data_IF_692117596209
#
_entry.id   IF_692117596209
#
_cell.length_a   1.000
_cell.length_b   1.000
_cell.length_c   1.000
_cell.angle_alpha   90.00
_cell.angle_beta   90.00
_cell.angle_gamma   90.00
#
_symmetry.space_group_name_H-M   'P 1'
#
loop_
_entity.id
_entity.type
_entity.pdbx_description
1 polymer ?
#
# COMPACT_ATOMS: atom_id res chain seq x y z
N UNK A 1 -15.64 1.32 -11.52
CA UNK A 1 -15.76 2.87 -10.94
C UNK A 1 -14.18 3.10 -10.08
N UNK A 2 -14.08 4.13 -9.44
CA UNK A 2 -12.74 4.47 -9.46
C UNK A 2 -12.93 5.92 -8.46
N UNK A 3 -11.93 5.82 -7.11
CA UNK A 3 -12.22 6.92 -6.27
C UNK A 3 -13.05 6.48 -5.21
N UNK A 4 -13.17 7.50 -4.35
CA UNK A 4 -14.42 7.50 -3.04
C UNK A 4 -13.64 8.09 -1.98
N UNK A 5 -14.45 7.86 -1.00
CA UNK A 5 -14.55 7.97 0.59
C UNK A 5 -13.92 6.64 1.22
N UNK A 6 -13.52 6.62 2.18
CA UNK A 6 -12.83 5.02 2.17
C UNK A 6 -12.28 5.28 4.01
N UNK A 7 -13.16 4.81 4.70
CA UNK A 7 -13.02 4.96 6.20
C UNK A 7 -13.07 3.58 6.95
N UNK A 8 -13.09 2.40 6.81
CA UNK A 8 -12.64 1.33 7.21
C UNK A 8 -11.03 1.70 8.01
N UNK A 9 -11.29 0.30 8.95
CA UNK A 9 -9.93 -0.03 9.62
C UNK A 9 -9.07 -0.54 8.80
N UNK A 10 -9.11 -1.78 7.85
CA UNK A 10 -8.98 -2.51 6.54
C UNK A 10 -9.63 -2.03 5.24
N UNK A 11 -9.11 -1.81 4.15
CA UNK A 11 -9.66 -1.60 3.10
C UNK A 11 -8.44 -1.93 2.35
N UNK A 12 -8.65 -1.66 1.13
CA UNK A 12 -8.51 -1.89 -0.22
C UNK A 12 -8.85 -0.99 -1.47
N UNK A 13 -8.05 -0.49 -2.45
CA UNK A 13 -8.18 0.47 -3.46
C UNK A 13 -7.21 -0.27 -4.20
N UNK A 14 -7.86 -0.21 -6.14
CA UNK A 14 -7.49 -0.25 -7.21
C UNK A 14 -7.58 0.68 -8.25
N UNK A 15 -7.07 0.50 -9.54
CA UNK A 15 -6.69 0.95 -10.48
C UNK A 15 -8.26 0.20 -11.02
N UNK A 16 -8.73 1.37 -11.77
CA UNK A 16 -10.50 0.69 -12.56
C UNK A 16 -9.51 -0.67 -13.38
N UNK A 17 -10.54 -1.52 -12.94
CA UNK A 17 -10.33 -2.91 -13.98
C UNK A 17 -9.18 -3.82 -13.57
N UNK A 18 -8.44 -3.43 -12.52
CA UNK A 18 -7.75 -4.39 -11.66
C UNK A 18 -7.57 -5.64 -11.98
N UNK A 19 -7.37 -7.09 -11.66
CA UNK A 19 -5.84 -6.73 -12.53
C UNK A 19 -5.42 -6.74 -14.31
N UNK A 20 -6.76 -6.01 -15.32
CA UNK A 20 -6.56 -5.85 -16.10
C UNK A 20 -6.35 -4.47 -16.29
N UNK A 21 -6.27 -4.30 -17.66
CA UNK A 21 -5.89 -2.66 -18.27
C UNK A 21 -6.94 -1.76 -17.71
N UNK A 22 -6.37 -0.54 -16.90
CA UNK A 22 -6.93 0.51 -16.78
C UNK A 22 -7.44 1.06 -17.89
N UNK A 23 -8.16 2.02 -17.92
CA UNK A 23 -8.65 3.13 -18.93
C UNK A 23 -7.57 4.11 -19.34
N UNK A 24 -7.62 5.02 -20.23
CA UNK A 24 -7.14 6.06 -21.08
C UNK A 24 -8.09 7.33 -21.40
N UNK A 25 -8.85 8.16 -21.22
CA UNK A 25 -7.85 8.44 -19.95
C UNK A 25 -8.59 8.44 -18.60
N UNK A 26 -7.85 7.96 -17.01
CA UNK A 26 -8.46 7.68 -15.97
C UNK A 26 -7.59 8.90 -14.87
N UNK A 27 -8.79 9.06 -13.83
CA UNK A 27 -8.91 10.28 -12.92
C UNK A 27 -9.33 9.70 -11.88
N UNK A 28 -8.69 8.95 -10.61
CA UNK A 28 -8.99 8.74 -9.74
C UNK A 28 -8.77 9.06 -8.37
N UNK A 29 -9.29 9.52 -7.77
CA UNK A 29 -9.58 9.76 -6.23
C UNK A 29 -10.05 9.32 -5.22
N UNK A 30 -8.90 8.93 -4.12
CA UNK A 30 -9.83 8.27 -3.44
C UNK A 30 -9.27 8.85 -1.54
N UNK A 31 -10.16 9.47 -0.70
CA UNK A 31 -9.57 9.93 0.57
C UNK A 31 -9.72 8.73 1.62
N UNK A 32 -8.94 8.20 1.66
CA UNK A 32 -8.56 7.52 3.56
C UNK A 32 -8.57 8.20 4.41
N UNK A 33 -10.17 7.97 5.45
CA UNK A 33 -9.53 8.53 6.43
C UNK A 33 -9.73 7.39 7.63
N UNK A 34 -8.59 7.45 8.60
CA UNK A 34 -8.44 6.55 9.83
C UNK A 34 -9.33 7.30 10.89
N UNK A 35 -9.27 6.39 11.81
CA UNK A 35 -10.35 7.32 13.64
C UNK A 35 -9.42 8.39 13.68
N UNK A 36 -9.81 9.04 14.81
CA UNK A 36 -9.26 9.11 15.98
C UNK A 36 -8.11 8.59 16.48
N UNK A 37 -6.92 9.05 16.89
CA UNK A 37 -5.44 8.74 17.14
C UNK A 37 -5.25 7.03 16.43
N UNK A 38 -5.58 7.38 15.46
CA UNK A 38 -5.09 6.23 14.28
C UNK A 38 -4.12 7.05 13.43
N UNK A 39 -3.27 5.84 12.77
CA UNK A 39 -2.32 6.16 11.76
C UNK A 39 -2.55 5.49 10.75
N UNK A 40 -2.28 5.72 9.30
CA UNK A 40 -2.22 4.88 8.20
C UNK A 40 -0.94 4.04 8.05
N UNK A 41 -0.90 2.46 7.19
CA UNK A 41 0.26 2.40 7.07
C UNK A 41 -0.85 1.23 5.42
N UNK A 42 -0.02 1.83 4.03
CA UNK A 42 -0.27 1.43 2.94
C UNK A 42 0.68 0.34 2.67
N UNK A 43 -0.23 -0.83 2.08
CA UNK A 43 0.77 -1.71 1.39
C UNK A 43 0.27 -1.46 -0.46
N UNK A 44 1.96 -1.12 -0.85
CA UNK A 44 1.67 -1.53 -2.48
C UNK A 44 2.47 -2.95 -2.87
N UNK A 45 1.77 -4.05 -2.93
CA UNK A 45 2.27 -5.11 -3.47
C UNK A 45 3.29 -5.14 -4.81
N UNK A 46 2.64 -4.25 -6.15
CA UNK A 46 3.10 -3.77 -7.02
C UNK A 46 2.69 -3.20 -7.76
N UNK A 47 2.89 -2.45 -8.93
CA UNK A 47 2.61 -1.48 -9.85
C UNK A 47 3.02 -2.14 -11.23
N UNK A 48 1.95 -1.64 -12.09
CA UNK A 48 2.14 -1.77 -13.37
C UNK A 48 1.66 -0.64 -13.69
N UNK A 49 2.50 0.27 -14.70
CA UNK A 49 2.29 1.54 -14.79
C UNK A 49 2.53 2.12 -16.43
N UNK A 50 2.65 2.79 -17.43
CA UNK A 50 3.19 3.03 -19.01
C UNK A 50 4.60 3.54 -18.26
N UNK A 51 5.47 2.55 -19.24
CA UNK A 51 6.80 2.98 -19.36
C UNK A 51 7.30 4.81 -19.21
N UNK A 52 7.96 5.56 -18.77
CA UNK A 52 7.95 7.06 -18.70
C UNK A 52 9.29 7.22 -19.80
N UNK A 53 9.11 6.98 -20.79
CA UNK A 53 10.10 7.66 -22.12
C UNK A 53 10.39 8.66 -22.40
N UNK A 54 9.51 9.82 -22.19
CA UNK A 54 9.47 11.00 -22.73
C UNK A 54 8.62 11.73 -21.52
N UNK A 55 7.26 11.46 -21.49
CA UNK A 55 6.06 12.54 -20.45
C UNK A 55 5.60 11.15 -19.50
N UNK A 56 5.80 11.20 -18.12
CA UNK A 56 5.28 10.48 -17.39
C UNK A 56 3.62 10.61 -17.42
N UNK A 57 2.78 9.76 -18.26
CA UNK A 57 1.64 10.13 -18.30
C UNK A 57 0.77 9.58 -17.52
N UNK A 58 1.60 8.02 -16.95
CA UNK A 58 0.48 7.49 -15.94
C UNK A 58 1.34 7.97 -14.32
N UNK A 59 0.52 8.47 -13.11
CA UNK A 59 0.90 8.75 -12.68
C UNK A 59 0.23 8.32 -10.97
N UNK A 60 0.32 7.74 -10.07
CA UNK A 60 0.45 7.12 -8.68
C UNK A 60 0.70 7.99 -7.65
N UNK A 61 -0.26 8.77 -6.58
CA UNK A 61 0.44 9.75 -5.46
C UNK A 61 -0.41 8.95 -4.21
N UNK A 62 0.96 9.57 -3.44
CA UNK A 62 -0.35 8.96 -1.44
C UNK A 62 0.20 10.41 -1.14
N UNK A 63 -0.78 11.19 -1.09
CA UNK A 63 -0.20 12.81 -0.43
C UNK A 63 -1.33 12.78 0.95
N UNK A 64 -0.56 14.35 1.64
CA UNK A 64 -1.62 14.64 3.00
C UNK A 64 -3.00 15.18 1.83
N UNK A 65 -3.92 15.02 3.14
CA UNK A 65 -4.96 15.54 2.57
C UNK A 65 -4.84 16.99 2.79
N UNK A 66 -5.35 18.06 2.08
CA UNK A 66 -5.29 19.97 2.70
C UNK A 66 -5.69 19.95 3.56
N UNK A 67 -6.24 19.49 4.69
CA UNK A 67 -7.17 19.58 5.48
C UNK A 67 -6.15 19.11 6.48
N UNK A 68 -5.19 18.67 6.14
CA UNK A 68 -4.04 17.82 7.24
C UNK A 68 -2.89 18.78 6.87
N UNK A 69 -2.65 19.16 5.56
CA UNK A 69 -1.19 19.90 5.48
C UNK A 69 -1.76 20.53 4.06
N UNK A 70 -1.51 22.03 4.17
CA UNK A 70 -2.16 22.93 3.03
C UNK A 70 -0.79 23.10 1.95
N UNK A 71 0.59 22.88 2.68
CA UNK A 71 1.93 22.75 1.43
C UNK A 71 1.63 21.30 1.06
N UNK A 72 1.03 20.17 1.37
CA UNK A 72 0.79 19.31 0.53
C UNK A 72 1.88 18.12 1.00
N UNK A 73 2.15 17.68 2.18
CA UNK A 73 3.38 16.24 2.30
C UNK A 73 2.80 15.22 1.18
N UNK A 74 3.85 14.90 0.31
CA UNK A 74 3.68 13.76 -0.49
C UNK A 74 4.88 12.26 0.19
N UNK A 75 3.96 11.36 0.52
CA UNK A 75 4.39 10.11 0.59
C UNK A 75 5.40 9.47 -0.75
N UNK A 76 4.83 9.74 -1.58
CA UNK A 76 4.33 8.34 -2.74
C UNK A 76 4.37 9.20 -4.23
N UNK A 77 4.86 9.10 -4.99
CA UNK A 77 4.53 9.72 -6.53
C UNK A 77 5.47 8.46 -6.68
N UNK A 78 4.64 7.75 -7.64
CA UNK A 78 5.23 6.87 -9.15
C UNK A 78 4.46 7.03 -10.22
N UNK A 79 5.50 7.12 -11.61
CA UNK A 79 5.16 7.24 -12.94
C UNK A 79 5.54 6.12 -13.38
N UNK A 80 6.20 4.93 -12.77
CA UNK A 80 6.91 3.54 -14.08
C UNK A 80 6.30 2.43 -13.09
N UNK A 81 6.48 1.61 -13.28
CA UNK A 81 6.19 0.22 -12.93
C UNK A 81 7.47 0.32 -11.61
N UNK A 82 6.22 -0.79 -10.87
CA UNK A 82 7.40 -1.35 -9.67
C UNK A 82 7.12 -2.65 -9.32
N UNK A 83 7.87 -3.51 -9.28
CA UNK A 83 7.73 -5.10 -9.20
C UNK A 83 8.06 -5.60 -7.83
N UNK A 84 8.95 -4.43 -6.56
CA UNK A 84 8.80 -4.69 -5.42
C UNK A 84 8.07 -4.23 -4.31
N UNK A 85 7.52 -5.29 -2.94
CA UNK A 85 6.33 -4.46 -2.51
C UNK A 85 7.01 -3.14 -1.35
N UNK A 86 6.24 -2.38 -1.39
CA UNK A 86 6.16 -1.14 -0.70
C UNK A 86 5.32 -1.00 0.60
N UNK A 87 5.57 -1.17 1.60
CA UNK A 87 5.12 -0.80 2.82
C UNK A 87 5.68 0.76 3.07
N UNK A 88 4.56 1.69 2.88
CA UNK A 88 4.42 3.17 3.51
C UNK A 88 3.84 3.24 4.62
N UNK A 89 4.49 4.16 5.60
CA UNK A 89 3.79 4.29 7.03
C UNK A 89 3.87 5.95 6.57
N UNK A 90 2.50 6.18 6.88
CA UNK A 90 2.02 7.43 6.58
C UNK A 90 1.48 7.61 8.25
N UNK A 91 1.91 8.67 8.89
CA UNK A 91 2.12 9.21 10.32
C UNK A 91 0.50 10.35 9.90
N UNK A 92 -0.45 10.28 9.30
CA UNK A 92 -1.20 11.22 9.21
C UNK A 92 -2.91 10.32 9.30
N UNK A 93 -3.84 11.21 9.75
CA UNK A 93 -4.84 10.56 9.43
C UNK A 93 -5.94 10.37 8.25
N UNK A 94 -5.74 11.57 7.61
CA UNK A 94 -6.01 11.63 6.10
C UNK A 94 -5.31 11.92 5.26
N UNK A 95 -5.41 10.66 4.02
CA UNK A 95 -4.28 10.85 2.59
C UNK A 95 -5.41 11.52 1.93
N UNK A 96 -4.68 11.45 0.54
CA UNK A 96 -5.43 11.53 -0.95
C UNK A 96 -4.58 10.38 -1.49
N UNK A 97 -5.07 9.17 -1.99
CA UNK A 97 -4.66 8.69 -2.74
C UNK A 97 -4.90 8.69 -4.51
N UNK A 98 -4.23 9.15 -5.24
CA UNK A 98 -4.58 9.38 -6.64
C UNK A 98 -3.91 8.49 -7.73
N UNK A 99 -4.40 8.46 -8.83
CA UNK A 99 -4.19 7.65 -9.71
C UNK A 99 -4.16 8.54 -11.16
N UNK A 100 -3.45 9.20 -11.95
CA UNK A 100 -3.86 9.26 -13.47
C UNK A 100 -3.38 8.95 -14.18
N UNK A 101 -3.82 8.92 -15.71
CA UNK A 101 -3.39 8.24 -16.92
C UNK A 101 -3.95 9.30 -17.82
N UNK A 102 -2.72 9.81 -19.11
CA UNK A 102 -3.32 10.56 -19.78
C UNK A 102 -3.31 10.03 -21.51
N UNK A 103 -3.79 10.39 -22.62
CA UNK A 103 -2.93 10.51 -23.88
C UNK A 103 -1.98 11.47 -24.58
N UNK A 104 -1.84 12.66 -23.80
CA UNK A 104 -1.29 14.07 -23.99
C UNK A 104 0.23 13.31 -24.00
N UNK A 105 0.77 12.71 -24.34
CA UNK A 105 2.41 12.67 -24.13
C UNK A 105 2.78 12.19 -25.38
N UNK A 106 2.22 11.14 -26.40
CA UNK A 106 2.43 10.70 -27.59
C UNK A 106 1.83 11.93 -28.68
N UNK A 107 3.03 12.55 -29.27
CA UNK A 107 3.13 13.51 -30.78
C UNK A 107 4.38 12.56 -31.45
N UNK A 108 3.12 11.76 -32.58
CA UNK A 108 4.14 10.77 -33.55
C UNK A 108 3.83 9.50 -33.82
N UNK A 109 4.25 8.77 -34.50
CA UNK A 109 4.15 7.23 -35.17
C UNK A 109 3.99 6.03 -33.61
N UNK A 110 4.40 7.21 -32.61
CA UNK A 110 4.06 5.85 -31.53
C UNK A 110 2.87 6.03 -30.72
N UNK A 111 2.40 7.54 -31.32
CA UNK A 111 1.20 7.31 -30.23
C UNK A 111 -0.15 6.85 -31.10
N UNK A 112 0.13 6.47 -32.42
CA UNK A 112 -0.97 5.45 -33.41
C UNK A 112 -1.09 4.02 -32.54
N UNK A 113 0.41 3.56 -32.48
CA UNK A 113 0.52 2.21 -31.65
C UNK A 113 0.49 2.14 -30.56
N UNK A 114 0.18 3.59 -29.32
CA UNK A 114 -0.06 3.07 -28.29
C UNK A 114 -1.87 3.12 -27.94
N UNK A 115 -2.77 3.65 -29.08
CA UNK A 115 -3.60 3.71 -28.68
C UNK A 115 -4.59 2.45 -28.38
N UNK A 116 -4.49 2.27 -26.60
CA UNK A 116 -4.67 0.50 -26.25
C UNK A 116 -3.37 0.16 -25.19
N UNK A 117 -2.12 0.67 -25.94
CA UNK A 117 -1.19 0.03 -25.00
C UNK A 117 -1.20 0.86 -23.10
N UNK A 118 -2.07 0.32 -22.72
CA UNK A 118 -2.43 0.17 -21.66
C UNK A 118 -1.74 -0.72 -20.08
N UNK A 119 -1.70 -0.93 -18.78
CA UNK A 119 -0.78 -1.73 -17.74
C UNK A 119 -1.80 -2.51 -16.94
N UNK A 120 -1.56 -3.43 -16.29
CA UNK A 120 -1.98 -3.89 -15.03
C UNK A 120 -2.65 -2.54 -14.12
N UNK A 121 -1.86 -1.65 -13.95
CA UNK A 121 -2.33 -0.67 -12.80
C UNK A 121 -1.91 -1.20 -11.76
N UNK A 122 -2.51 -1.21 -10.75
CA UNK A 122 -2.11 -1.22 -9.23
C UNK A 122 -3.33 -1.96 -7.97
N UNK A 123 -3.15 -2.62 -6.92
CA UNK A 123 -3.82 -2.96 -5.70
C UNK A 123 -3.06 -2.09 -5.07
N UNK A 124 -4.00 -1.83 -3.54
CA UNK A 124 -3.28 -1.20 -2.55
C UNK A 124 -4.21 -1.71 -1.48
N UNK A 125 -3.38 -1.92 -0.38
CA UNK A 125 -4.32 -2.26 0.70
C UNK A 125 -3.80 -1.20 1.89
N UNK A 126 -4.74 -0.64 2.91
CA UNK A 126 -4.82 0.19 4.18
C UNK A 126 -4.78 -0.42 5.36
N UNK A 127 -4.43 -0.35 6.26
CA UNK A 127 -4.78 -0.24 7.65
C UNK A 127 -4.34 0.96 8.66
N UNK A 128 -5.79 0.94 9.17
CA UNK A 128 -5.50 2.09 10.21
C UNK A 128 -4.93 1.21 11.80
N UNK A 129 -3.73 1.62 12.24
CA UNK A 129 -3.51 1.31 13.22
C UNK A 129 -3.85 2.23 14.64
N UNK A 130 -3.60 2.30 15.46
CA UNK A 130 -3.34 3.26 16.75
C UNK A 130 -1.79 3.59 17.14
N UNK A 131 -2.24 4.90 17.28
CA UNK A 131 -0.81 5.47 17.08
C UNK A 131 0.04 5.45 18.12
N UNK A 132 0.06 4.44 19.01
CA UNK A 132 0.92 4.02 20.28
C UNK A 132 1.70 2.90 19.27
N UNK A 133 1.33 2.24 18.63
CA UNK A 133 2.05 1.22 17.69
C UNK A 133 2.82 1.63 16.78
N UNK A 134 3.50 2.95 16.83
CA UNK A 134 3.99 3.94 16.06
C UNK A 134 5.51 3.03 15.67
N UNK A 135 6.16 3.12 16.67
CA UNK A 135 7.67 2.72 17.12
C UNK A 135 7.54 1.06 16.48
N UNK A 136 6.68 0.30 17.00
CA UNK A 136 6.08 -1.30 16.15
C UNK A 136 6.50 -1.42 14.63
N UNK A 137 5.32 -0.36 14.02
CA UNK A 137 5.24 -0.51 12.64
C UNK A 137 7.02 0.17 12.30
N UNK A 138 7.38 1.42 12.86
CA UNK A 138 8.55 1.64 11.85
C UNK A 138 9.54 0.30 12.39
N UNK A 139 9.85 -0.14 13.60
CA UNK A 139 10.69 -0.86 13.32
C UNK A 139 10.62 -2.20 12.32
N UNK A 140 9.19 -2.61 12.21
CA UNK A 140 8.76 -3.78 11.07
C UNK A 140 9.46 -3.17 9.36
N UNK A 141 8.86 -2.05 9.49
CA UNK A 141 8.95 -1.66 7.92
C UNK A 141 10.26 -0.94 7.32
N UNK A 142 11.49 -0.78 8.54
CA UNK A 142 12.74 -0.39 8.58
C UNK A 142 13.65 -1.46 8.45
N UNK A 143 13.30 -2.96 8.91
CA UNK A 143 14.54 -4.26 8.81
C UNK A 143 13.98 -4.66 7.20
N UNK A 144 15.28 -4.58 7.05
CA UNK A 144 15.55 -5.10 5.57
C UNK A 144 15.70 -6.67 5.10
N UNK A 145 15.21 -7.26 6.32
CA UNK A 145 15.16 -8.55 6.42
C UNK A 145 13.68 -9.06 5.80
N UNK A 146 12.20 -7.79 5.96
CA UNK A 146 11.10 -8.00 5.85
C UNK A 146 11.16 -7.89 4.26
N UNK A 147 11.73 -7.55 3.19
CA UNK A 147 11.95 -7.49 1.65
C UNK A 147 13.08 -8.17 1.13
N UNK A 148 14.18 -8.74 1.83
CA UNK A 148 15.34 -9.08 1.56
C UNK A 148 14.50 -11.08 1.10
N UNK A 149 13.99 -11.56 1.99
CA UNK A 149 13.28 -12.79 1.85
C UNK A 149 12.42 -13.11 0.73
N UNK A 150 12.26 -14.14 -0.32
CA UNK A 150 11.30 -14.19 -0.94
C UNK A 150 10.13 -14.81 -0.46
N UNK A 151 10.33 -15.33 0.38
CA UNK A 151 9.22 -15.82 1.46
C UNK A 151 7.92 -14.82 2.20
N UNK A 152 9.02 -13.69 2.54
CA UNK A 152 8.79 -12.69 3.20
C UNK A 152 7.76 -11.39 2.24
N UNK A 153 8.46 -11.57 0.90
CA UNK A 153 7.65 -10.91 -0.46
C UNK A 153 6.83 -11.73 -1.06
N UNK A 154 6.49 -12.84 -1.11
CA UNK A 154 5.44 -13.17 -1.30
C UNK A 154 3.79 -13.47 -0.13
N UNK A 155 4.34 -12.92 1.09
CA UNK A 155 3.53 -13.04 2.08
C UNK A 155 3.18 -11.64 1.89
N UNK A 156 3.81 -10.21 1.37
CA UNK A 156 3.40 -9.07 1.18
C UNK A 156 2.89 -8.96 -0.56
N UNK A 157 2.36 -10.33 -1.35
CA UNK A 157 1.46 -10.02 -2.40
C UNK A 157 0.61 -10.85 -2.27
N UNK A 158 0.17 -12.08 -1.46
CA UNK A 158 -0.61 -12.58 -1.32
C UNK A 158 -1.82 -11.79 -0.21
N UNK A 159 -2.61 -11.39 -0.97
CA UNK A 159 -4.47 -10.87 -0.26
C UNK A 159 -4.76 -11.20 0.49
N UNK A 160 -4.98 -12.40 1.13
CA UNK A 160 -5.27 -13.35 2.51
C UNK A 160 -4.28 -13.25 3.48
N UNK A 161 -3.17 -13.32 3.25
CA UNK A 161 -2.12 -13.26 3.84
C UNK A 161 -1.54 -11.99 4.29
N UNK A 162 -1.61 -10.86 3.57
CA UNK A 162 -1.55 -9.56 3.60
C UNK A 162 -2.78 -9.03 4.60
N UNK A 163 -4.00 -9.45 4.96
CA UNK A 163 -5.47 -9.13 5.56
C UNK A 163 -4.94 -9.64 6.74
N UNK A 164 -4.26 -10.70 7.04
CA UNK A 164 -4.13 -11.34 8.19
C UNK A 164 -3.00 -10.74 8.91
N UNK A 165 -2.41 -10.22 8.46
CA UNK A 165 -0.88 -8.93 8.59
C UNK A 165 -1.61 -8.08 9.37
N UNK A 166 -2.06 -7.57 8.25
CA UNK A 166 -2.86 -5.82 8.87
C UNK A 166 -3.76 -6.59 9.98
N UNK A 167 -4.44 -7.30 10.55
CA UNK A 167 -5.24 -7.82 11.65
C UNK A 167 -4.13 -7.62 12.92
N UNK A 168 -3.13 -8.24 12.94
CA UNK A 168 -2.23 -8.24 13.72
C UNK A 168 -1.47 -7.35 14.08
N UNK A 169 -0.92 -6.19 12.83
CA UNK A 169 -0.71 -4.53 13.20
C UNK A 169 -1.93 -3.83 13.36
N UNK A 170 -2.87 -3.65 13.61
CA UNK A 170 -3.68 -3.05 14.23
C UNK A 170 -4.07 -3.49 15.61
N UNK A 171 -3.78 -4.71 16.00
CA UNK A 171 -4.05 -5.34 17.39
C UNK A 171 -3.01 -6.46 18.16
N UNK A 172 -1.55 -5.58 18.04
CA UNK A 172 -0.62 -6.39 18.46
C UNK A 172 -0.71 -7.60 19.66
N UNK A 173 -1.22 -7.03 20.33
CA UNK A 173 -1.67 -7.52 21.71
C UNK A 173 -2.55 -9.40 21.50
N UNK A 174 -3.45 -9.10 20.31
CA UNK A 174 -4.17 -10.56 19.73
C UNK A 174 -2.78 -11.81 19.15
N UNK A 175 -1.52 -10.98 18.89
CA UNK A 175 -0.77 -12.24 18.17
C UNK A 175 -0.65 -13.05 19.32
N UNK A 176 -0.11 -12.86 20.64
CA UNK A 176 0.11 -14.26 21.47
C UNK A 176 -1.32 -14.78 21.94
N UNK A 177 -2.56 -14.46 21.24
CA UNK A 177 -3.79 -15.37 22.21
C UNK A 177 -4.01 -16.29 20.71
N UNK A 178 -5.01 -17.35 21.66
CA UNK A 178 -4.77 -18.75 20.90
C UNK A 178 -5.91 -18.37 19.73
N UNK A 179 -6.79 -17.27 19.92
CA UNK A 179 -7.93 -17.12 18.76
C UNK A 179 -7.12 -16.36 17.27
N UNK A 180 -5.69 -16.16 17.62
CA UNK A 180 -4.85 -16.24 16.47
C UNK A 180 -4.15 -17.26 15.92
N UNK A 181 -4.14 -18.38 16.30
CA UNK A 181 -3.32 -19.58 15.99
C UNK A 181 -3.88 -19.76 15.02
N UNK A 182 -5.21 -19.64 13.88
CA UNK A 182 -5.38 -19.90 12.38
C UNK A 182 -4.81 -18.93 11.93
N UNK A 183 -4.79 -17.59 12.16
CA UNK A 183 -3.45 -16.48 11.45
C UNK A 183 -2.11 -17.18 11.36
N UNK A 184 -1.68 -17.30 12.33
CA UNK A 184 -0.58 -17.84 12.46
C UNK A 184 0.08 -19.01 11.37
N UNK A 185 -0.94 -20.09 11.33
CA UNK A 185 -0.72 -21.30 10.38
C UNK A 185 -0.75 -21.01 8.88
N UNK A 186 -1.05 -19.42 8.25
CA UNK A 186 -1.19 -19.39 7.11
C UNK A 186 0.19 -18.34 6.99
N UNK A 187 1.54 -17.93 7.74
CA UNK A 187 2.25 -17.65 7.52
C UNK A 187 3.36 -18.61 7.16
N UNK A 188 4.33 -18.43 6.52
CA UNK A 188 5.79 -19.34 6.38
C UNK A 188 6.78 -18.75 7.78
N UNK A 189 7.03 -19.67 8.38
CA UNK A 189 7.87 -19.93 9.65
C UNK A 189 9.06 -18.52 9.84
N UNK A 190 10.15 -18.73 8.66
CA UNK A 190 10.55 -17.62 8.94
C UNK A 190 10.05 -16.05 8.85
N UNK A 191 9.33 -15.65 8.53
CA UNK A 191 7.88 -14.78 8.46
C UNK A 191 7.49 -14.31 9.53
N UNK A 192 6.80 -15.34 10.32
CA UNK A 192 6.65 -15.79 12.14
C UNK A 192 7.58 -15.54 13.17
N UNK A 193 8.66 -15.96 12.39
CA UNK A 193 9.88 -16.04 13.52
C UNK A 193 10.64 -14.22 13.53
N UNK A 194 10.26 -13.80 12.54
CA UNK A 194 10.43 -12.43 12.22
C UNK A 194 9.56 -11.64 12.89
N UNK A 195 7.99 -11.68 12.93
CA UNK A 195 7.16 -10.71 13.40
C UNK A 195 6.83 -11.49 14.95
N UNK A 196 7.03 -12.28 15.24
CA UNK A 196 7.34 -12.45 16.65
C UNK A 196 8.42 -12.05 17.35
N UNK A 197 9.82 -11.93 16.79
CA UNK A 197 10.80 -10.88 17.44
C UNK A 197 10.32 -9.69 17.61
N UNK A 198 9.49 -8.85 16.41
CA UNK A 198 9.49 -7.69 16.60
C UNK A 198 8.50 -7.43 17.45
N UNK A 199 6.96 -7.95 17.50
CA UNK A 199 5.77 -7.83 18.71
C UNK A 199 6.58 -8.35 20.03
N UNK A 200 7.30 -8.94 20.49
CA UNK A 200 7.68 -9.63 21.58
C UNK A 200 8.53 -8.41 22.08
N UNK A 201 9.25 -7.82 21.41
CA UNK A 201 10.45 -6.75 21.63
C UNK A 201 9.78 -5.54 22.23
N UNK A 202 8.84 -4.59 21.44
CA UNK A 202 7.74 -3.89 21.78
C UNK A 202 7.10 -4.40 23.01
N UNK A 203 6.22 -5.19 23.04
CA UNK A 203 5.10 -5.57 24.09
C UNK A 203 5.97 -5.50 25.53
N UNK A 204 7.04 -6.28 25.11
CA UNK A 204 7.68 -6.73 26.79
C UNK A 204 9.45 -6.17 26.04
N UNK A 205 9.56 -4.74 26.73
CA UNK A 205 10.58 -4.24 26.73
C UNK A 205 11.61 -4.57 28.04
N UNK A 206 12.87 -4.93 27.59
CA UNK A 206 14.00 -5.42 29.06
C UNK A 206 13.64 -4.33 30.28
#
# INVERSE_FOLDING_TARGET
RCGGDLGDLVGELESPNHPGSYPVPASCQWLVTAPARHRLLLLLPEAELRPCDVACTDRLSVKASPAVSPQGRVWLELCSSRARPLLLNVPARRVWVDFSSSSSGSTGIAAAEAEGATAAGFHMDYVAYHEEYEDLIQDIISDGHLYSFESHQQVLKNKKLVKTLFEVLANPHSYFKSTSQHAKNLFPKSFLRFLKSKISRYLHPL
#
